data_IF_049025281063
#
_entry.id   IF_049025281063
#
_cell.length_a   1.000
_cell.length_b   1.000
_cell.length_c   1.000
_cell.angle_alpha   90.00
_cell.angle_beta   90.00
_cell.angle_gamma   90.00
#
_symmetry.space_group_name_H-M   'P 1'
#
loop_
_entity.id
_entity.type
_entity.pdbx_description
1 polymer ?
#
# COMPACT_ATOMS: atom_id res chain seq x y z
N UNK A 1 0.55 7.92 -7.72
CA UNK A 1 -0.48 6.95 -7.36
C UNK A 1 -1.54 7.63 -6.34
N UNK A 2 -1.17 7.31 -4.78
CA UNK A 2 -1.93 8.31 -3.80
C UNK A 2 -1.67 9.58 -3.97
N UNK A 3 -0.42 10.01 -4.12
CA UNK A 3 0.09 11.58 -4.24
C UNK A 3 0.03 12.36 -5.54
N UNK A 4 -1.18 11.24 -6.65
CA UNK A 4 -1.58 12.18 -7.40
C UNK A 4 -0.37 12.00 -8.90
N UNK A 5 0.76 11.92 -8.75
CA UNK A 5 1.56 11.82 -9.42
C UNK A 5 2.48 10.98 -10.61
N UNK A 6 1.32 9.75 -10.57
CA UNK A 6 1.63 8.64 -11.45
C UNK A 6 0.37 8.15 -11.28
N UNK A 7 -0.69 7.52 -12.28
CA UNK A 7 -1.76 6.99 -12.46
C UNK A 7 -2.21 5.45 -12.15
N UNK A 8 -3.28 5.03 -11.65
CA UNK A 8 -3.95 3.49 -10.96
C UNK A 8 -3.56 2.87 -11.93
N UNK A 9 -4.03 3.32 -13.00
CA UNK A 9 -3.72 2.09 -14.18
C UNK A 9 -2.50 1.56 -14.46
N UNK A 10 -1.25 2.69 -14.05
CA UNK A 10 -0.11 2.24 -14.28
C UNK A 10 0.69 1.23 -12.94
N UNK A 11 -0.39 0.34 -12.20
CA UNK A 11 0.07 -0.47 -11.44
C UNK A 11 -0.56 -1.77 -11.33
N UNK A 12 -0.19 -2.99 -10.84
CA UNK A 12 -0.55 -3.93 -11.16
C UNK A 12 -1.76 -3.95 -9.90
N UNK A 13 -2.68 -4.77 -10.43
CA UNK A 13 -4.31 -4.69 -9.27
C UNK A 13 -3.59 -5.31 -8.10
N UNK A 14 -4.00 -4.82 -7.09
CA UNK A 14 -4.19 -4.91 -5.60
C UNK A 14 -5.38 -5.09 -5.21
N UNK A 15 -6.15 -6.04 -5.50
CA UNK A 15 -7.50 -6.32 -5.40
C UNK A 15 -7.92 -6.61 -3.88
N UNK A 16 -8.92 -5.81 -3.15
CA UNK A 16 -9.26 -5.73 -1.78
C UNK A 16 -9.79 -7.13 -1.62
N UNK A 17 -10.41 -7.95 -2.54
CA UNK A 17 -11.10 -9.09 -2.35
C UNK A 17 -10.62 -10.25 -2.36
N UNK A 18 -9.38 -10.50 -2.28
CA UNK A 18 -8.60 -11.40 -1.75
C UNK A 18 -8.68 -11.62 -0.47
N UNK A 19 -9.07 -10.39 0.53
CA UNK A 19 -9.10 -10.55 2.14
C UNK A 19 -10.67 -11.29 2.32
N UNK A 20 -11.50 -11.42 1.18
CA UNK A 20 -12.85 -11.98 1.34
C UNK A 20 -12.82 -13.76 1.51
N UNK A 21 -11.33 -14.16 0.48
CA UNK A 21 -11.46 -15.39 0.12
C UNK A 21 -11.48 -16.19 1.55
N UNK A 22 -11.87 -17.89 1.00
CA UNK A 22 -11.91 -18.72 2.05
C UNK A 22 -10.71 -18.87 2.62
N UNK A 23 -10.24 -19.38 3.59
CA UNK A 23 -9.25 -19.60 4.37
C UNK A 23 -8.31 -21.01 4.07
N UNK A 24 -8.72 -21.99 3.34
CA UNK A 24 -8.36 -23.02 2.71
C UNK A 24 -7.76 -22.46 0.90
N UNK A 25 -7.84 -21.34 0.82
CA UNK A 25 -7.57 -21.40 -0.71
C UNK A 25 -5.71 -20.99 -0.27
N UNK A 26 -4.89 -21.48 -1.40
CA UNK A 26 -3.44 -21.40 -1.28
C UNK A 26 -3.10 -19.74 -1.39
N UNK A 27 -3.68 -18.66 -1.92
CA UNK A 27 -3.32 -17.36 -2.24
C UNK A 27 -4.16 -16.79 -0.90
N UNK A 28 -4.65 -17.21 -0.45
CA UNK A 28 -5.09 -16.17 0.87
C UNK A 28 -4.29 -15.32 1.82
N UNK A 29 -4.72 -14.03 1.82
CA UNK A 29 -3.66 -13.51 2.78
C UNK A 29 -2.95 -14.02 3.76
N UNK A 30 -4.02 -14.20 4.78
CA UNK A 30 -3.70 -15.49 5.86
C UNK A 30 -2.57 -15.92 6.01
N UNK A 31 -1.99 -16.66 4.65
CA UNK A 31 -0.99 -17.38 4.29
C UNK A 31 0.16 -16.73 4.13
N UNK A 32 0.18 -15.54 3.94
CA UNK A 32 1.41 -14.72 3.88
C UNK A 32 2.06 -14.45 4.91
N UNK A 33 3.19 -14.42 4.52
CA UNK A 33 4.16 -13.73 5.88
C UNK A 33 3.69 -12.39 5.88
N UNK A 34 3.94 -12.31 7.49
CA UNK A 34 3.64 -11.14 7.93
C UNK A 34 3.61 -9.72 7.11
N UNK A 35 5.21 -9.43 7.09
CA UNK A 35 4.95 -7.92 6.83
C UNK A 35 4.74 -7.97 5.27
N UNK A 36 4.83 -9.04 4.40
CA UNK A 36 4.16 -8.55 3.25
C UNK A 36 2.16 -8.43 2.71
N UNK A 37 1.83 -9.55 4.23
CA UNK A 37 0.31 -9.08 4.59
C UNK A 37 -0.10 -7.93 5.08
N UNK A 38 0.65 -7.07 6.12
CA UNK A 38 0.52 -5.97 6.41
C UNK A 38 0.67 -4.80 5.67
N UNK A 39 1.76 -5.08 4.76
CA UNK A 39 2.09 -3.74 3.88
C UNK A 39 0.77 -4.36 2.95
N UNK A 40 0.87 -5.29 1.98
CA UNK A 40 -0.43 -5.23 0.94
C UNK A 40 -1.88 -5.15 1.20
N UNK A 41 -2.21 -4.95 2.78
CA UNK A 41 -3.37 -4.52 3.26
C UNK A 41 -4.06 -3.42 2.89
N UNK A 42 -3.12 -2.02 3.50
CA UNK A 42 -3.68 -0.85 3.48
C UNK A 42 -3.23 -0.62 1.80
N UNK A 43 -2.43 -1.09 1.27
CA UNK A 43 -2.33 -0.71 -0.22
C UNK A 43 -3.31 -0.69 -0.79
N UNK A 44 -4.19 -2.29 -0.81
CA UNK A 44 -5.28 -2.91 -1.09
C UNK A 44 -6.54 -2.44 -1.00
N UNK A 45 -6.68 -1.45 -0.07
CA UNK A 45 -7.83 -0.75 0.60
C UNK A 45 -7.64 0.80 -0.63
N UNK A 46 -6.09 1.35 -0.37
CA UNK A 46 -5.96 2.68 -1.35
C UNK A 46 -6.06 2.49 -2.24
N UNK A 47 -5.94 1.31 -2.96
CA UNK A 47 -6.21 0.82 -4.61
C UNK A 47 -7.62 0.72 -4.94
N UNK A 48 -8.21 -0.20 -4.26
CA UNK A 48 -9.59 -0.56 -4.05
C UNK A 48 -10.80 1.17 -3.81
N UNK A 49 -10.54 1.87 -3.25
CA UNK A 49 -10.74 3.02 -3.07
C UNK A 49 -10.41 4.02 -4.40
N UNK A 50 -9.30 3.39 -5.35
CA UNK A 50 -8.31 4.40 -6.10
C UNK A 50 -8.11 5.74 -5.44
N UNK A 51 -7.47 5.78 -4.29
CA UNK A 51 -7.63 7.31 -3.26
C UNK A 51 -6.59 7.86 -3.90
N UNK A 52 -6.95 9.03 -4.07
CA UNK A 52 -5.75 10.29 -5.09
C UNK A 52 -5.97 11.47 -3.97
N UNK A 53 -4.45 12.30 -3.26
CA UNK A 53 -4.66 13.76 -2.62
C UNK A 53 -4.88 14.41 -3.32
N UNK A 54 -4.95 15.79 -3.19
CA UNK A 54 -4.97 16.77 -4.01
C UNK A 54 -4.18 17.35 -4.46
N UNK A 55 -4.34 17.53 -6.36
CA UNK A 55 -3.48 17.75 -7.22
C UNK A 55 -3.03 19.26 -6.87
N UNK A 56 -1.85 19.37 -6.47
CA UNK A 56 -1.44 20.97 -6.07
C UNK A 56 -0.52 21.11 -6.99
N UNK A 57 0.10 22.39 -6.99
CA UNK A 57 1.17 22.94 -7.91
C UNK A 57 2.57 22.33 -8.11
N UNK A 58 2.47 21.61 -6.83
CA UNK A 58 4.18 20.90 -6.26
C UNK A 58 3.99 19.64 -6.94
N UNK A 59 2.47 18.47 -7.36
CA UNK A 59 2.03 17.50 -7.72
C UNK A 59 2.61 17.83 -9.29
N UNK A 60 2.07 18.66 -9.57
CA UNK A 60 1.80 19.52 -11.18
C UNK A 60 3.47 19.67 -11.90
N UNK A 61 4.38 20.27 -10.88
CA UNK A 61 6.03 20.48 -11.05
C UNK A 61 6.42 18.63 -11.22
N UNK A 62 6.19 17.68 -10.14
CA UNK A 62 6.61 16.41 -10.50
C UNK A 62 6.27 15.87 -11.47
N UNK A 63 5.23 15.76 -11.86
CA UNK A 63 4.84 15.34 -13.20
C UNK A 63 5.65 15.58 -14.51
N UNK A 64 6.17 17.12 -14.21
CA UNK A 64 6.97 17.01 -15.28
C UNK A 64 8.61 16.73 -15.19
N UNK A 65 9.13 16.62 -13.94
CA UNK A 65 10.18 16.46 -13.12
C UNK A 65 10.36 15.17 -13.56
N UNK A 66 9.53 14.14 -13.16
CA UNK A 66 9.83 13.14 -13.10
C UNK A 66 9.74 12.02 -14.16
N UNK A 67 8.90 12.47 -15.16
CA UNK A 67 9.14 11.78 -16.49
C UNK A 67 10.30 12.31 -17.76
N UNK A 68 10.33 11.66 -18.54
CA UNK A 68 10.79 12.07 -19.99
C UNK A 68 10.12 12.25 -20.93
N UNK A 69 8.49 12.03 -20.85
CA UNK A 69 7.89 12.14 -21.61
C UNK A 69 6.24 13.00 -21.08
N UNK A 70 5.43 13.90 -21.55
CA UNK A 70 4.37 14.60 -21.44
C UNK A 70 3.76 13.81 -20.76
N UNK A 71 3.16 14.12 -19.19
CA UNK A 71 2.30 13.10 -18.31
C UNK A 71 1.19 12.44 -19.18
N UNK A 72 0.64 13.45 -19.97
CA UNK A 72 -0.63 12.75 -20.86
C UNK A 72 -0.05 11.86 -21.95
N UNK A 73 1.15 11.87 -22.35
CA UNK A 73 1.38 10.79 -23.45
C UNK A 73 1.87 9.41 -22.88
N UNK A 74 1.93 8.95 -21.63
CA UNK A 74 2.54 8.26 -21.15
C UNK A 74 1.22 7.10 -20.63
N UNK A 75 1.94 5.75 -21.55
CA UNK A 75 1.25 4.50 -21.97
C UNK A 75 1.19 4.08 -20.00
N UNK A 76 0.55 4.00 -19.68
CA UNK A 76 0.23 3.68 -18.11
C UNK A 76 -0.12 2.59 -17.98
N UNK A 77 -0.73 1.56 -19.20
CA UNK A 77 -1.11 -0.12 -19.25
C UNK A 77 0.19 -0.29 -19.54
N UNK A 78 1.03 0.19 -20.36
CA UNK A 78 2.50 -0.29 -20.66
C UNK A 78 3.35 -0.67 -19.03
N UNK A 79 3.44 0.51 -18.66
CA UNK A 79 4.17 1.10 -17.23
C UNK A 79 3.76 -0.13 -16.05
N UNK A 80 2.77 -0.68 -16.33
CA UNK A 80 2.72 -1.58 -15.16
C UNK A 80 4.06 -2.93 -15.04
N UNK A 81 4.55 -3.40 -16.06
CA UNK A 81 5.73 -4.14 -16.55
C UNK A 81 6.95 -3.52 -16.40
N UNK A 82 6.85 -2.59 -16.60
CA UNK A 82 8.54 -1.78 -16.69
C UNK A 82 8.80 -1.62 -14.79
N UNK A 83 10.32 -2.06 -15.18
CA UNK A 83 11.15 -1.99 -13.80
C UNK A 83 12.31 -1.72 -14.64
N UNK A 84 13.54 -1.29 -14.00
CA UNK A 84 14.90 -0.58 -14.72
C UNK A 84 15.03 -2.01 -14.32
N UNK A 85 16.22 -2.10 -15.01
CA UNK A 85 17.22 -3.59 -15.14
C UNK A 85 18.06 -3.94 -13.88
N UNK A 86 18.36 -2.83 -13.79
CA UNK A 86 19.50 -2.61 -12.42
C UNK A 86 18.79 -2.84 -11.30
N UNK A 87 17.48 -2.15 -11.07
CA UNK A 87 16.72 -2.39 -10.20
C UNK A 87 15.53 -3.56 -9.80
N UNK A 88 15.82 -4.87 -10.77
CA UNK A 88 15.12 -5.66 -11.13
C UNK A 88 15.60 -7.23 -10.29
N UNK A 89 15.52 -7.40 -8.56
CA UNK A 89 16.46 -8.29 -7.99
C UNK A 89 15.42 -9.80 -8.18
N UNK A 90 13.83 -9.98 -7.72
CA UNK A 90 13.05 -10.80 -8.87
C UNK A 90 12.46 -10.83 -10.12
N UNK A 91 13.06 -11.50 -11.18
CA UNK A 91 12.22 -10.84 -12.26
C UNK A 91 11.17 -12.07 -12.60
N UNK A 92 9.56 -11.19 -12.98
CA UNK A 92 8.81 -12.36 -12.98
C UNK A 92 8.57 -13.21 -13.98
N UNK A 93 8.72 -14.31 -13.27
CA UNK A 93 7.85 -15.06 -14.38
C UNK A 93 6.79 -15.47 -15.40
N UNK A 94 6.88 -15.78 -16.59
CA UNK A 94 5.72 -16.03 -17.24
C UNK A 94 4.73 -15.39 -16.68
N UNK A 95 4.56 -16.79 -15.79
CA UNK A 95 3.02 -17.57 -15.20
C UNK A 95 2.38 -16.09 -14.19
N UNK A 96 3.16 -15.22 -13.54
CA UNK A 96 2.68 -13.89 -13.17
C UNK A 96 2.58 -12.65 -13.82
N UNK A 97 3.02 -12.72 -14.77
CA UNK A 97 2.63 -11.55 -16.16
C UNK A 97 1.51 -12.13 -16.22
N UNK A 98 0.83 -13.01 -17.40
CA UNK A 98 -0.14 -13.82 -17.23
C UNK A 98 -1.00 -13.57 -16.39
N UNK A 99 -1.06 -13.99 -14.57
CA UNK A 99 -2.20 -13.70 -13.89
C UNK A 99 -1.99 -12.31 -13.76
N UNK A 100 -1.16 -11.43 -13.74
CA UNK A 100 -1.36 -9.98 -13.25
C UNK A 100 -2.08 -9.20 -14.90
N UNK A 101 -1.97 -9.64 -16.13
CA UNK A 101 -2.52 -9.42 -16.91
C UNK A 101 -3.83 -9.71 -16.75
N UNK A 102 -4.60 -11.08 -16.44
CA UNK A 102 -5.73 -11.57 -16.32
C UNK A 102 -6.58 -10.59 -15.30
N UNK A 103 -5.81 -10.30 -13.72
CA UNK A 103 -6.57 -9.26 -13.29
C UNK A 103 -6.67 -8.32 -13.96
N UNK A 104 -5.92 -7.45 -14.70
CA UNK A 104 -6.08 -6.29 -15.10
C UNK A 104 -7.45 -5.76 -15.94
N UNK A 105 -6.95 -6.96 -17.07
CA UNK A 105 -7.86 -6.99 -18.24
C UNK A 105 -9.26 -7.96 -18.73
N UNK A 106 -9.53 -8.39 -17.05
CA UNK A 106 -11.05 -9.21 -16.69
C UNK A 106 -11.24 -9.21 -15.08
N UNK A 107 -10.67 -9.39 -14.69
CA UNK A 107 -11.28 -9.08 -12.85
C UNK A 107 -11.48 -8.11 -12.77
N UNK A 108 -10.24 -7.01 -12.69
CA UNK A 108 -10.79 -5.39 -12.01
C UNK A 108 -11.92 -4.73 -13.06
N UNK A 109 -11.93 -4.78 -14.38
CA UNK A 109 -13.49 -4.63 -14.99
C UNK A 109 -14.90 -4.96 -14.52
N UNK A 110 -14.81 -6.64 -14.32
CA UNK A 110 -15.37 -7.35 -13.47
C UNK A 110 -16.17 -6.79 -12.46
N UNK A 111 -14.73 -6.61 -11.29
CA UNK A 111 -15.01 -6.17 -9.65
C UNK A 111 -15.72 -4.67 -9.76
N UNK A 112 -15.24 -3.31 -10.81
CA UNK A 112 -15.69 -2.09 -11.21
C UNK A 112 -16.88 -1.68 -11.46
N UNK A 113 -17.74 -3.19 -12.02
CA UNK A 113 -19.11 -2.82 -12.56
C UNK A 113 -20.33 -3.65 -11.62
N UNK A 114 -21.25 -3.06 -11.25
CA UNK A 114 -22.68 -3.71 -10.44
C UNK A 114 -22.68 -5.30 -11.29
N UNK A 115 -22.59 -6.39 -10.01
CA UNK A 115 -22.35 -6.43 -9.00
C UNK A 115 -21.37 -6.61 -8.45
N UNK A 116 -20.36 -6.25 -9.17
CA UNK A 116 -18.73 -6.24 -8.15
C UNK A 116 -18.56 -5.43 -7.03
N UNK A 117 -19.10 -4.57 -7.69
CA UNK A 117 -19.09 -2.57 -6.76
C UNK A 117 -19.38 -3.37 -5.28
N UNK A 118 -20.39 -4.19 -5.15
CA UNK A 118 -20.92 -4.80 -4.00
C UNK A 118 -20.09 -5.50 -3.09
N UNK A 119 -19.28 -6.51 -3.93
CA UNK A 119 -18.33 -7.39 -3.56
C UNK A 119 -17.02 -5.98 -2.75
N UNK A 120 -16.27 -5.41 -3.71
CA UNK A 120 -15.57 -4.07 -3.33
C UNK A 120 -15.49 -3.58 -2.07
N UNK A 121 -17.46 -2.99 -1.69
CA UNK A 121 -17.76 -2.05 -1.00
C UNK A 121 -17.44 -3.22 0.65
N UNK A 122 -17.48 -4.48 0.49
CA UNK A 122 -17.36 -5.63 1.85
C UNK A 122 -16.37 -5.85 1.67
N UNK A 123 -15.10 -5.67 0.89
CA UNK A 123 -13.58 -6.08 1.05
C UNK A 123 -12.91 -4.97 1.87
N UNK A 124 -13.42 -4.05 0.81
CA UNK A 124 -12.83 -2.38 1.48
C UNK A 124 -13.50 -2.55 3.18
N UNK A 125 -14.49 -2.63 3.80
CA UNK A 125 -14.94 -2.59 4.60
C UNK A 125 -14.05 -3.75 5.75
N UNK A 126 -13.72 -5.02 5.40
CA UNK A 126 -13.19 -5.71 6.08
C UNK A 126 -11.46 -5.77 5.86
N UNK A 127 -11.00 -4.92 4.71
CA UNK A 127 -9.95 -4.30 5.21
C UNK A 127 -9.54 -3.36 5.83
N UNK A 128 -10.30 -2.75 6.06
CA UNK A 128 -10.62 -1.44 7.31
C UNK A 128 -10.51 -2.27 8.66
N UNK A 129 -11.82 -2.93 8.64
CA UNK A 129 -11.43 -3.90 10.06
C UNK A 129 -10.08 -4.36 10.57
N UNK A 130 -9.79 -4.99 9.53
CA UNK A 130 -8.58 -5.47 9.91
C UNK A 130 -6.94 -4.07 10.47
N UNK A 131 -7.25 -3.20 9.36
CA UNK A 131 -6.54 -2.28 9.89
C UNK A 131 -6.40 -1.68 11.44
N UNK A 132 -7.76 -1.44 11.45
CA UNK A 132 -8.20 -0.79 12.39
C UNK A 132 -7.58 -1.70 14.17
N UNK A 133 -8.16 -2.81 13.54
CA UNK A 133 -7.63 -4.08 14.67
C UNK A 133 -5.83 -4.09 14.77
N UNK A 134 -5.35 -4.20 13.78
CA UNK A 134 -3.81 -4.15 14.20
C UNK A 134 -3.13 -2.95 14.69
N UNK A 135 -3.81 -1.69 14.48
CA UNK A 135 -3.52 -0.18 15.03
C UNK A 135 -3.85 -0.50 16.64
N UNK A 136 -5.06 -1.14 16.66
CA UNK A 136 -5.46 -1.24 18.15
C UNK A 136 -4.40 -1.90 18.99
N UNK A 137 -4.31 -3.29 18.44
CA UNK A 137 -2.77 -4.16 19.01
C UNK A 137 -2.04 -3.76 19.28
N UNK A 138 -1.40 -3.08 18.24
CA UNK A 138 -0.17 -2.32 18.26
C UNK A 138 -0.14 -0.97 19.42
N UNK A 139 -1.22 -0.48 19.51
CA UNK A 139 -1.11 0.87 19.76
C UNK A 139 -0.77 2.09 18.63
N UNK A 140 -0.96 1.48 17.71
CA UNK A 140 -0.49 2.89 16.69
C UNK A 140 0.71 2.43 16.35
N UNK A 141 1.77 1.36 16.37
CA UNK A 141 2.71 1.66 15.91
C UNK A 141 3.09 0.64 14.94
N UNK A 142 2.20 -0.21 14.69
CA UNK A 142 2.20 -1.85 13.55
C UNK A 142 3.87 -1.87 13.52
N UNK A 143 3.74 -2.93 12.63
CA UNK A 143 5.00 -4.03 12.69
C UNK A 143 6.35 -3.19 11.90
N UNK A 144 5.51 -2.09 11.40
CA UNK A 144 6.95 -1.86 10.65
C UNK A 144 6.65 -0.44 10.01
N UNK A 145 7.57 0.54 9.53
CA UNK A 145 7.06 2.11 8.83
C UNK A 145 6.40 2.04 7.78
N UNK A 146 6.55 0.84 7.15
CA UNK A 146 6.09 1.36 5.67
C UNK A 146 4.17 1.00 6.06
N UNK A 147 4.00 -0.28 6.98
CA UNK A 147 2.64 -0.76 7.68
C UNK A 147 2.20 0.68 8.78
N UNK A 148 3.02 0.98 9.26
CA UNK A 148 2.80 2.20 10.25
C UNK A 148 2.10 3.52 9.00
N UNK A 149 2.63 4.10 8.33
CA UNK A 149 2.60 5.40 7.40
C UNK A 149 1.14 4.37 6.47
N UNK A 150 1.17 3.35 6.03
CA UNK A 150 -0.06 3.10 5.37
C UNK A 150 -1.28 3.10 5.87
N UNK A 151 -0.92 2.19 7.16
CA UNK A 151 -2.71 2.50 7.74
C UNK A 151 -2.75 3.67 8.77
N UNK A 152 -1.80 4.45 9.22
CA UNK A 152 -2.26 6.16 9.59
C UNK A 152 -3.16 6.34 8.30
N UNK A 153 -2.28 6.89 6.87
CA UNK A 153 -3.12 6.80 5.61
C UNK A 153 -4.51 6.42 5.76
N UNK A 154 -4.73 5.05 6.24
CA UNK A 154 -5.80 4.63 5.84
C UNK A 154 -7.10 5.41 6.56
N UNK A 155 -6.73 5.64 8.07
CA UNK A 155 -7.52 5.76 9.04
C UNK A 155 -7.75 7.43 8.68
N UNK A 156 -6.89 8.06 7.70
CA UNK A 156 -7.25 9.75 7.50
C UNK A 156 -8.13 9.48 6.63
N UNK A 157 -7.86 8.63 5.13
CA UNK A 157 -8.79 8.43 4.00
C UNK A 157 -9.70 8.09 4.43
N UNK A 158 -10.53 7.14 5.70
CA UNK A 158 -11.42 6.92 6.01
C UNK A 158 -12.13 8.33 6.93
N UNK A 159 -11.37 8.80 8.06
CA UNK A 159 -11.82 10.28 8.28
C UNK A 159 -10.90 11.09 9.08
N UNK A 160 -10.32 11.99 8.48
CA UNK A 160 -9.57 12.60 9.17
C UNK A 160 -9.59 13.21 10.50
N UNK A 161 -11.06 13.03 10.83
CA UNK A 161 -10.92 13.67 12.65
C UNK A 161 -11.07 12.71 13.21
N UNK A 162 -11.02 11.28 12.36
CA UNK A 162 -11.17 10.10 13.93
C UNK A 162 -10.01 10.07 15.22
N UNK A 163 -10.57 9.60 15.84
CA UNK A 163 -9.58 9.43 16.84
C UNK A 163 -8.34 8.26 16.58
N UNK A 164 -8.86 7.54 15.78
CA UNK A 164 -7.70 6.41 15.11
C UNK A 164 -6.52 7.58 14.31
N UNK A 165 -6.66 8.05 13.94
CA UNK A 165 -5.77 9.10 13.01
C UNK A 165 -5.19 9.88 13.98
N UNK A 166 -5.80 10.64 14.43
CA UNK A 166 -4.76 11.35 16.18
C UNK A 166 -3.98 9.97 16.65
N UNK A 167 -4.00 9.07 17.17
CA UNK A 167 -3.72 7.88 17.79
C UNK A 167 -2.42 7.71 17.08
N UNK A 168 -2.36 7.94 15.63
CA UNK A 168 -0.69 7.28 14.94
C UNK A 168 -0.23 8.66 14.71
N UNK A 169 -0.51 10.01 14.95
CA UNK A 169 0.40 11.08 14.76
C UNK A 169 1.37 11.19 16.17
N UNK A 170 1.46 11.13 17.52
CA UNK A 170 2.39 11.33 18.35
C UNK A 170 3.32 9.84 18.16
N UNK A 171 2.69 8.84 17.36
CA UNK A 171 4.00 7.55 16.81
C UNK A 171 4.43 7.69 15.36
N UNK A 172 4.25 8.86 14.80
CA UNK A 172 5.61 8.67 13.97
C UNK A 172 6.99 9.17 14.20
N UNK A 173 7.04 9.58 15.63
CA UNK A 173 8.32 10.18 16.46
C UNK A 173 8.71 8.79 16.47
N UNK A 174 7.95 7.74 16.46
CA UNK A 174 8.37 6.60 17.50
C UNK A 174 9.18 6.07 16.10
N UNK A 175 9.33 6.38 15.30
CA UNK A 175 10.14 5.98 13.82
C UNK A 175 11.33 6.80 13.37
N UNK A 176 11.43 7.99 13.67
CA UNK A 176 12.84 9.49 13.49
C UNK A 176 13.79 9.12 14.22
N UNK A 177 14.73 8.91 13.91
CA UNK A 177 16.10 8.77 13.94
C UNK A 177 17.25 9.82 13.74
N UNK A 178 17.83 10.56 14.31
CA UNK A 178 18.66 11.60 13.86
C UNK A 178 19.84 10.56 14.13
N UNK A 179 20.88 10.85 13.01
CA UNK A 179 22.43 9.88 12.45
C UNK A 179 22.82 10.89 12.33
N UNK A 180 23.93 10.91 12.41
CA UNK A 180 25.02 11.64 11.93
C UNK A 180 25.37 12.05 10.52
N UNK A 181 24.41 11.73 9.62
CA UNK A 181 24.02 12.48 8.51
C UNK A 181 22.73 13.06 8.05
N UNK A 182 22.14 12.90 8.98
CA UNK A 182 20.74 13.75 9.23
C UNK A 182 19.38 12.98 9.80
N UNK A 183 18.04 13.33 9.35
CA UNK A 183 17.11 12.43 10.17
C UNK A 183 16.68 11.35 9.48
N UNK A 184 16.39 10.04 9.77
CA UNK A 184 15.86 9.07 8.64
C UNK A 184 14.83 8.57 9.65
N UNK A 185 13.91 7.41 9.08
CA UNK A 185 13.22 7.04 9.37
C UNK A 185 13.56 5.32 9.78
N UNK A 186 13.44 4.89 11.04
CA UNK A 186 13.52 3.55 11.29
C UNK A 186 13.44 2.42 11.21
N UNK A 187 13.59 1.12 10.70
CA UNK A 187 13.02 -0.11 10.34
C UNK A 187 12.48 -0.79 11.37
N UNK A 188 13.05 -0.57 12.75
CA UNK A 188 12.46 -1.46 13.69
C UNK A 188 13.22 -0.42 14.87
N UNK A 189 12.31 -1.40 16.32
CA UNK A 189 12.76 -0.69 17.38
C UNK A 189 13.40 -2.24 17.55
N UNK A 190 14.58 -1.62 17.67
CA UNK A 190 15.71 -2.36 18.03
C UNK A 190 15.83 -2.76 19.75
N UNK A 191 15.41 -1.68 20.23
CA UNK A 191 15.54 -1.91 21.85
C UNK A 191 15.65 -3.32 22.53
N UNK A 192 15.13 -3.82 22.44
CA UNK A 192 14.77 -5.45 22.80
C UNK A 192 16.13 -6.20 22.62
N UNK A 193 16.28 -6.11 21.42
CA UNK A 193 17.61 -6.83 20.84
C UNK A 193 18.91 -6.55 21.53
N UNK A 194 18.92 -4.91 21.73
CA UNK A 194 20.50 -4.28 22.49
C UNK A 194 20.07 -4.86 23.47
N UNK A 195 19.24 -5.23 24.43
CA UNK A 195 19.36 -5.25 26.04
C UNK A 195 19.61 -6.86 25.69
N UNK A 196 19.48 -7.93 24.43
CA UNK A 196 19.70 -9.25 24.90
C UNK A 196 21.12 -9.20 24.44
N UNK A 197 21.80 -8.49 23.57
CA UNK A 197 23.05 -9.06 23.00
C UNK A 197 24.50 -7.84 24.05
N UNK A 198 23.63 -7.03 24.78
CA UNK A 198 24.94 -6.44 25.66
C UNK A 198 25.19 -7.17 26.89
N UNK A 199 23.95 -8.11 27.63
CA UNK A 199 24.37 -9.00 28.29
C UNK A 199 25.20 -10.13 28.71
#
# INVERSE_FOLDING_TARGET
MVLGAFEWSGNNPLPPEIWLLPYFLPIHPGRMWCHCRMVYLPMSYLYGKRFVGPITSTVLALRKELFSVPYEDIDWNQARTLCAKEDLYYPHPLVQDILWASLHKVVEPVLSRWPGTILREKALRTTLEHIHYEDENTRYLCIGPVNKVLNMLCCWVEDPNSEAFKLHLPRIHDYLWLAEDGMKMQVSHIYIYDHITLG
#
